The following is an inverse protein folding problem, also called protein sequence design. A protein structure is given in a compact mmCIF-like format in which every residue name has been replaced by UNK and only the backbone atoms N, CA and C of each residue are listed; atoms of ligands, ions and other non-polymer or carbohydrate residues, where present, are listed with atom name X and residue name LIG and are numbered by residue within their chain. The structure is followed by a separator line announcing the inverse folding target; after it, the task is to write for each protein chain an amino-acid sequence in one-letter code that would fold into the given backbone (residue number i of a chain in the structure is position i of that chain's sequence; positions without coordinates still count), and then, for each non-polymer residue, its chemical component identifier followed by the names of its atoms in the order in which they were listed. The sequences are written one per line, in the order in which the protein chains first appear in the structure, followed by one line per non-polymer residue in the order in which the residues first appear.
data_IF_160238019169
#
_entry.id   IF_160238019169
#
_cell.length_a   1.000
_cell.length_b   1.000
_cell.length_c   1.000
_cell.angle_alpha   90.00
_cell.angle_beta   90.00
_cell.angle_gamma   90.00
#
_symmetry.space_group_name_H-M   'P 1'
#
loop_
_entity.id
_entity.type
_entity.pdbx_description
1 polymer ?
#
# COMPACT_ATOMS: atom_id res chain seq x y z
N UNK A 1 -15.26 -83.19 23.93
CA UNK A 1 -15.11 -81.48 23.88
C UNK A 1 -15.96 -80.98 22.81
N UNK A 2 -16.98 -80.11 23.52
CA UNK A 2 -17.22 -79.17 24.03
C UNK A 2 -17.01 -77.77 23.01
N UNK A 3 -17.95 -77.42 22.76
CA UNK A 3 -19.20 -75.79 23.04
C UNK A 3 -18.95 -74.78 22.20
N UNK A 4 -19.98 -74.50 21.71
CA UNK A 4 -20.41 -73.57 21.48
C UNK A 4 -20.25 -72.65 19.58
N UNK A 5 -20.55 -71.50 19.15
CA UNK A 5 -21.90 -70.88 19.52
C UNK A 5 -22.14 -70.31 18.30
N UNK A 6 -23.45 -70.62 17.70
CA UNK A 6 -24.63 -69.71 16.38
C UNK A 6 -24.71 -68.44 17.33
N UNK A 7 -24.66 -67.43 16.02
CA UNK A 7 -25.34 -66.20 16.09
C UNK A 7 -24.66 -64.88 15.34
N UNK A 8 -25.27 -64.34 14.75
CA UNK A 8 -25.32 -63.05 14.58
C UNK A 8 -25.56 -62.41 12.68
N UNK A 9 -26.86 -62.51 12.32
CA UNK A 9 -27.39 -61.89 11.18
C UNK A 9 -27.94 -60.79 12.04
N UNK A 10 -28.41 -59.63 11.22
CA UNK A 10 -29.13 -58.60 11.66
C UNK A 10 -28.10 -57.83 13.03
N UNK A 11 -27.39 -56.96 12.43
CA UNK A 11 -27.48 -55.14 13.06
C UNK A 11 -26.91 -54.58 12.23
N UNK A 12 -28.14 -54.28 11.20
CA UNK A 12 -27.47 -52.68 10.51
C UNK A 12 -27.67 -51.28 11.23
N UNK A 13 -27.31 -50.89 11.76
CA UNK A 13 -26.60 -49.77 12.60
C UNK A 13 -27.29 -48.70 12.23
N UNK A 14 -28.13 -48.04 13.15
CA UNK A 14 -29.04 -46.66 12.80
C UNK A 14 -27.60 -45.74 12.36
N UNK A 15 -26.61 -45.63 12.81
CA UNK A 15 -25.45 -44.57 12.86
C UNK A 15 -24.99 -44.40 11.46
N UNK A 16 -25.02 -45.58 10.52
CA UNK A 16 -25.07 -45.29 9.07
C UNK A 16 -26.18 -43.98 8.64
N UNK A 17 -27.22 -44.22 9.11
CA UNK A 17 -28.89 -43.27 8.44
C UNK A 17 -27.98 -41.72 8.74
N UNK A 18 -27.64 -41.87 10.24
CA UNK A 18 -27.12 -40.66 10.67
C UNK A 18 -25.94 -39.69 10.39
N UNK A 19 -25.23 -40.30 9.63
CA UNK A 19 -24.30 -39.66 8.95
C UNK A 19 -24.44 -39.31 7.73
N UNK A 20 -25.32 -39.96 7.11
CA UNK A 20 -25.95 -40.03 6.04
C UNK A 20 -26.63 -38.78 5.44
N UNK A 21 -27.91 -38.54 6.75
CA UNK A 21 -28.43 -37.01 6.55
C UNK A 21 -27.67 -35.74 7.34
N UNK A 22 -26.36 -36.18 7.85
CA UNK A 22 -25.79 -35.13 8.80
C UNK A 22 -24.80 -34.65 7.41
N UNK A 23 -24.36 -35.18 6.26
CA UNK A 23 -23.74 -35.09 5.15
C UNK A 23 -25.03 -34.15 4.19
N UNK A 24 -26.46 -34.70 3.77
CA UNK A 24 -27.04 -33.94 3.40
C UNK A 24 -27.57 -32.62 3.32
N UNK A 25 -27.64 -32.45 5.05
CA UNK A 25 -27.76 -31.30 5.69
C UNK A 25 -26.50 -30.41 5.63
N UNK A 26 -25.70 -30.62 5.41
CA UNK A 26 -24.44 -29.75 5.66
C UNK A 26 -24.17 -29.69 4.01
N UNK A 27 -24.20 -30.74 2.99
CA UNK A 27 -24.15 -29.62 1.73
C UNK A 27 -25.69 -28.63 1.34
N UNK A 28 -26.65 -29.01 1.92
CA UNK A 28 -28.01 -28.12 2.04
C UNK A 28 -27.51 -26.85 2.40
N UNK A 29 -26.95 -27.08 3.75
CA UNK A 29 -26.64 -25.53 4.62
C UNK A 29 -25.72 -24.36 3.53
N UNK A 30 -24.40 -25.57 2.95
CA UNK A 30 -23.42 -25.01 2.18
C UNK A 30 -23.69 -24.19 0.82
N UNK A 31 -24.82 -24.68 0.11
CA UNK A 31 -25.76 -24.13 -1.33
C UNK A 31 -26.51 -22.94 -0.81
N UNK A 32 -27.27 -22.69 -0.10
CA UNK A 32 -28.08 -22.30 0.49
C UNK A 32 -27.21 -20.58 1.54
N UNK A 33 -26.25 -20.83 2.73
CA UNK A 33 -25.13 -20.23 2.58
C UNK A 33 -24.93 -19.14 1.58
N UNK A 34 -23.83 -19.93 0.94
CA UNK A 34 -23.60 -20.24 -0.57
C UNK A 34 -24.53 -18.65 -1.37
N UNK A 35 -25.48 -19.09 -1.67
CA UNK A 35 -26.38 -18.02 -2.42
C UNK A 35 -26.50 -16.77 -2.14
N UNK A 36 -26.98 -17.15 -0.10
CA UNK A 36 -27.39 -15.40 0.17
C UNK A 36 -26.28 -14.85 0.57
N UNK A 37 -25.06 -15.21 1.03
CA UNK A 37 -23.68 -14.67 1.39
C UNK A 37 -23.56 -13.93 -0.25
N UNK A 38 -23.83 -14.47 -1.63
CA UNK A 38 -23.32 -14.04 -3.05
C UNK A 38 -24.31 -12.89 -3.04
N UNK A 39 -25.87 -12.49 -2.42
CA UNK A 39 -26.56 -11.68 -2.83
C UNK A 39 -26.26 -10.52 -1.66
N UNK A 40 -25.17 -10.31 -0.92
CA UNK A 40 -24.99 -9.48 0.11
C UNK A 40 -23.62 -8.83 -0.38
N UNK A 41 -23.23 -9.28 -1.41
CA UNK A 41 -22.06 -8.93 -2.04
C UNK A 41 -21.99 -8.37 -3.80
N UNK A 42 -23.41 -8.18 -4.16
CA UNK A 42 -23.98 -8.26 -5.56
C UNK A 42 -23.90 -6.74 -5.83
N UNK A 43 -23.98 -5.72 -4.98
CA UNK A 43 -23.54 -4.37 -5.64
C UNK A 43 -22.60 -3.73 -4.48
N UNK A 44 -21.50 -3.51 -5.09
CA UNK A 44 -20.25 -3.25 -5.30
C UNK A 44 -19.84 -1.74 -5.69
N UNK A 45 -19.90 -0.83 -4.44
CA UNK A 45 -18.92 0.26 -4.79
C UNK A 45 -17.70 0.62 -4.28
N UNK A 46 -17.22 1.41 -5.65
CA UNK A 46 -15.77 1.61 -5.79
C UNK A 46 -15.24 3.19 -5.52
N UNK A 47 -14.51 3.42 -4.89
CA UNK A 47 -13.80 4.84 -4.68
C UNK A 47 -12.59 5.05 -4.94
N UNK A 48 -12.28 5.91 -6.16
CA UNK A 48 -10.62 6.19 -6.05
C UNK A 48 -10.30 5.20 -7.27
N UNK A 49 -10.14 5.73 -8.32
CA UNK A 49 -9.78 4.59 -10.23
C UNK A 49 -8.63 5.54 -10.43
N UNK A 50 -7.92 5.80 -9.69
CA UNK A 50 -5.87 5.83 -10.07
C UNK A 50 -5.48 4.90 -10.48
N UNK A 51 -4.27 4.72 -9.98
CA UNK A 51 -3.82 3.65 -10.79
C UNK A 51 -4.43 2.13 -10.71
N UNK A 52 -3.91 2.02 -9.74
CA UNK A 52 -4.25 0.96 -8.81
C UNK A 52 -6.03 0.13 -8.85
N UNK A 53 -6.45 1.37 -8.14
CA UNK A 53 -8.31 1.75 -8.39
C UNK A 53 -8.89 1.15 -9.54
N UNK A 54 -8.78 1.84 -10.39
CA UNK A 54 -9.07 1.27 -12.03
C UNK A 54 -9.34 0.17 -12.19
N UNK A 55 -8.30 -0.52 -11.97
CA UNK A 55 -7.91 -2.22 -12.57
C UNK A 55 -8.42 -3.08 -11.98
N UNK A 56 -8.32 -2.70 -10.31
CA UNK A 56 -9.07 -3.27 -9.29
C UNK A 56 -11.13 -3.33 -9.58
N UNK A 57 -11.47 -2.19 -9.35
CA UNK A 57 -12.57 -2.26 -10.22
C UNK A 57 -13.05 -2.92 -11.32
N UNK A 58 -12.11 -2.72 -12.49
CA UNK A 58 -12.26 -3.76 -13.89
C UNK A 58 -12.32 -4.93 -13.48
N UNK A 59 -11.58 -5.20 -12.22
CA UNK A 59 -11.54 -7.03 -12.15
C UNK A 59 -12.60 -7.63 -11.69
N UNK A 60 -13.38 -6.50 -10.57
CA UNK A 60 -14.59 -6.76 -9.87
C UNK A 60 -15.71 -6.72 -10.98
N UNK A 61 -15.91 -6.09 -12.10
CA UNK A 61 -16.69 -6.19 -12.79
C UNK A 61 -16.34 -7.37 -14.05
N UNK A 62 -15.36 -7.71 -14.33
CA UNK A 62 -15.57 -9.23 -15.00
C UNK A 62 -16.00 -10.64 -14.26
N UNK A 63 -15.45 -10.46 -13.26
CA UNK A 63 -16.03 -11.57 -12.15
C UNK A 63 -17.26 -11.59 -11.98
N UNK A 64 -18.16 -10.63 -12.36
CA UNK A 64 -20.04 -10.42 -12.58
C UNK A 64 -20.32 -10.01 -11.53
N UNK A 65 -19.52 -8.45 -10.63
CA UNK A 65 -20.41 -7.98 -9.60
C UNK A 65 -20.60 -6.83 -10.07
N UNK A 66 -22.21 -6.11 -9.83
CA UNK A 66 -22.42 -4.91 -10.18
C UNK A 66 -21.54 -3.56 -9.44
N UNK A 67 -20.64 -3.20 -10.53
CA UNK A 67 -19.84 -1.59 -9.76
C UNK A 67 -20.15 -0.60 -10.05
N UNK A 68 -20.74 -0.37 -9.09
CA UNK A 68 -20.73 1.69 -8.86
C UNK A 68 -19.64 2.12 -9.01
N UNK A 69 -19.50 3.55 -9.48
CA UNK A 69 -17.43 4.24 -9.21
C UNK A 69 -17.61 5.32 -8.97
N UNK A 70 -16.96 5.70 -8.18
CA UNK A 70 -16.98 7.35 -8.25
C UNK A 70 -15.22 7.85 -7.56
N UNK A 71 -14.94 8.79 -8.53
CA UNK A 71 -13.26 9.60 -8.79
C UNK A 71 -13.94 10.92 -8.37
N UNK A 72 -12.96 12.34 -7.45
CA UNK A 72 -12.60 13.38 -8.27
C UNK A 72 -12.17 13.61 -9.46
N UNK A 73 -11.77 12.68 -9.95
CA UNK A 73 -10.84 13.45 -11.93
C UNK A 73 -12.29 12.50 -12.95
N UNK A 74 -12.97 13.93 -13.04
CA UNK A 74 -13.90 13.55 -14.47
C UNK A 74 -13.62 12.58 -15.91
N UNK A 75 -11.92 13.01 -15.67
CA UNK A 75 -11.58 11.94 -16.90
C UNK A 75 -11.84 10.46 -16.74
N UNK A 76 -11.49 10.11 -15.64
CA UNK A 76 -11.31 8.96 -15.32
C UNK A 76 -12.78 8.20 -15.34
N UNK A 77 -13.52 8.73 -14.23
CA UNK A 77 -15.38 8.27 -14.13
C UNK A 77 -15.41 8.35 -15.40
N UNK A 78 -15.41 9.28 -16.65
CA UNK A 78 -15.72 9.23 -17.87
C UNK A 78 -16.22 8.15 -18.26
N UNK A 79 -14.51 7.65 -18.57
CA UNK A 79 -14.27 6.01 -19.15
C UNK A 79 -15.28 4.99 -18.42
N UNK A 80 -15.40 4.90 -17.22
CA UNK A 80 -16.08 3.85 -16.56
C UNK A 80 -18.08 3.94 -17.03
N UNK A 81 -18.24 5.52 -17.55
CA UNK A 81 -19.04 6.14 -17.94
C UNK A 81 -19.65 5.53 -19.11
N UNK A 82 -18.63 5.58 -20.37
CA UNK A 82 -18.97 5.32 -21.39
C UNK A 82 -18.54 3.88 -21.85
N UNK A 83 -17.89 2.67 -20.80
CA UNK A 83 -18.42 1.84 -20.84
C UNK A 83 -19.76 0.97 -19.91
N UNK A 84 -20.24 2.10 -19.82
CA UNK A 84 -22.01 1.49 -19.10
C UNK A 84 -21.97 0.66 -17.33
N UNK A 85 -20.62 1.63 -16.72
CA UNK A 85 -20.35 1.54 -15.38
C UNK A 85 -21.27 2.42 -14.87
N UNK A 86 -21.78 2.52 -13.99
CA UNK A 86 -22.80 3.31 -13.60
C UNK A 86 -21.78 4.34 -12.32
N UNK A 87 -21.88 5.60 -12.37
CA UNK A 87 -20.90 6.56 -11.82
C UNK A 87 -21.86 7.55 -11.24
N UNK A 88 -21.48 7.41 -9.81
CA UNK A 88 -22.39 8.62 -8.94
C UNK A 88 -21.08 9.59 -8.38
N UNK A 89 -22.13 11.18 -7.86
CA UNK A 89 -21.28 12.20 -7.71
C UNK A 89 -20.89 12.37 -6.50
N UNK A 90 -20.95 11.37 -5.21
CA UNK A 90 -20.28 11.68 -4.01
C UNK A 90 -20.25 10.03 -3.60
N UNK A 91 -19.18 10.17 -2.55
CA UNK A 91 -18.76 8.66 -1.79
C UNK A 91 -20.82 8.62 -0.97
N UNK A 92 -21.20 9.59 -0.52
CA UNK A 92 -22.87 8.70 -0.10
C UNK A 92 -23.41 8.66 -0.85
N UNK A 93 -23.59 8.58 -2.27
CA UNK A 93 -24.27 8.26 -2.96
C UNK A 93 -23.94 6.75 -3.24
N UNK A 94 -22.46 6.80 -3.70
CA UNK A 94 -22.18 5.06 -3.24
C UNK A 94 -22.62 4.55 -2.35
N UNK A 95 -22.53 4.62 -1.34
CA UNK A 95 -22.89 4.32 0.23
C UNK A 95 -24.45 3.79 0.04
N UNK A 96 -25.27 5.00 -0.92
CA UNK A 96 -26.50 4.57 -1.01
C UNK A 96 -27.16 3.40 -1.74
N UNK A 97 -26.45 3.31 -2.62
CA UNK A 97 -26.45 2.25 -3.94
C UNK A 97 -25.76 0.67 -3.48
N UNK A 98 -25.03 0.51 -2.60
CA UNK A 98 -23.91 -0.28 -2.59
C UNK A 98 -24.38 -1.07 -1.21
N UNK A 99 -24.07 -2.57 -1.12
CA UNK A 99 -24.17 -3.35 -0.41
C UNK A 99 -22.68 -3.26 0.65
N UNK A 100 -21.50 -3.57 -0.26
CA UNK A 100 -20.29 -3.43 0.14
C UNK A 100 -19.39 -2.07 -0.32
N UNK A 101 -18.75 -1.48 0.07
CA UNK A 101 -17.93 -0.32 -0.63
C UNK A 101 -16.86 -0.48 -0.15
N UNK A 102 -15.42 -0.38 -1.22
CA UNK A 102 -14.09 -0.51 -1.27
C UNK A 102 -13.58 1.12 -1.60
N UNK A 103 -12.42 1.42 -0.91
CA UNK A 103 -11.56 2.66 -1.14
C UNK A 103 -10.36 2.50 -1.86
N UNK A 104 -9.95 2.93 -2.41
CA UNK A 104 -8.47 2.86 -3.17
C UNK A 104 -7.76 4.24 -3.26
N UNK A 105 -6.95 5.13 -2.00
CA UNK A 105 -6.77 6.45 -1.72
C UNK A 105 -5.40 6.77 -1.77
N UNK A 106 -4.85 7.95 -2.27
CA UNK A 106 -3.61 8.21 -1.87
C UNK A 106 -3.41 8.10 -0.50
N UNK A 107 -3.66 8.69 1.14
CA UNK A 107 -3.50 9.05 1.78
C UNK A 107 -4.78 8.52 2.97
N UNK A 108 -3.99 9.22 4.25
CA UNK A 108 -5.05 9.26 5.13
C UNK A 108 -6.39 10.10 5.20
N UNK A 109 -5.65 11.41 4.29
CA UNK A 109 -6.59 12.81 4.84
C UNK A 109 -8.00 12.39 3.91
N UNK A 110 -7.30 11.43 2.95
CA UNK A 110 -8.88 11.41 1.37
C UNK A 110 -8.96 10.29 2.14
N UNK A 111 -8.67 9.16 2.60
CA UNK A 111 -10.08 8.30 3.52
C UNK A 111 -10.58 8.74 4.27
N UNK A 112 -9.63 10.02 5.56
CA UNK A 112 -10.85 10.39 6.02
C UNK A 112 -11.58 11.01 5.00
N UNK A 113 -11.63 12.24 4.45
CA UNK A 113 -12.35 12.73 3.74
C UNK A 113 -13.72 12.18 3.26
N UNK A 114 -13.39 11.18 2.62
CA UNK A 114 -14.05 10.55 2.24
C UNK A 114 -15.06 9.58 3.16
N UNK A 115 -14.57 9.25 4.15
CA UNK A 115 -15.17 8.69 5.18
C UNK A 115 -16.53 9.75 5.34
N UNK A 116 -15.81 10.53 6.83
CA UNK A 116 -16.41 11.82 7.30
C UNK A 116 -16.62 13.12 6.78
N UNK A 117 -16.49 13.13 5.73
CA UNK A 117 -16.70 14.75 5.28
C UNK A 117 -18.59 14.68 4.87
N UNK A 118 -18.71 16.17 4.50
CA UNK A 118 -19.87 16.39 4.54
C UNK A 118 -20.79 15.66 3.74
N UNK A 119 -20.36 15.29 2.69
CA UNK A 119 -20.78 14.04 1.28
C UNK A 119 -20.33 12.43 1.33
N UNK A 120 -19.85 12.58 2.61
CA UNK A 120 -18.67 10.97 2.79
C UNK A 120 -19.75 9.70 2.97
N UNK A 121 -19.30 8.95 3.23
CA UNK A 121 -19.97 7.63 3.22
C UNK A 121 -20.26 7.35 4.69
N UNK A 122 -20.14 7.92 5.46
CA UNK A 122 -21.03 7.94 6.78
C UNK A 122 -21.60 9.14 7.09
N UNK A 123 -22.15 9.82 5.79
CA UNK A 123 -22.77 11.04 5.39
C UNK A 123 -24.61 11.17 6.29
N UNK A 124 -24.85 9.76 5.82
CA UNK A 124 -26.22 9.25 5.97
C UNK A 124 -26.45 8.81 7.62
N UNK A 125 -25.17 9.36 8.34
CA UNK A 125 -25.57 9.27 10.05
C UNK A 125 -25.35 7.84 10.53
N UNK A 126 -26.60 7.68 11.64
CA UNK A 126 -26.15 6.12 12.04
C UNK A 126 -27.47 4.95 11.04
N UNK A 127 -27.65 5.35 10.17
CA UNK A 127 -28.35 4.28 9.61
C UNK A 127 -27.58 3.94 8.48
N UNK A 128 -26.85 3.15 8.22
CA UNK A 128 -26.27 3.01 6.73
C UNK A 128 -26.68 1.65 6.02
N UNK A 129 -26.13 1.70 4.44
CA UNK A 129 -26.99 0.49 3.86
C UNK A 129 -25.84 -0.47 3.95
N UNK A 130 -24.46 -0.05 3.05
CA UNK A 130 -23.38 -1.19 3.03
C UNK A 130 -23.52 -1.57 4.48
N UNK A 131 -23.14 -2.70 4.54
CA UNK A 131 -22.53 -3.78 5.78
C UNK A 131 -21.57 -4.09 5.83
N UNK A 132 -20.60 -3.80 4.97
CA UNK A 132 -19.09 -3.82 5.11
C UNK A 132 -18.60 -2.91 3.91
N UNK A 133 -17.14 -2.47 4.93
CA UNK A 133 -16.40 -1.43 4.17
C UNK A 133 -14.80 -1.91 4.19
N UNK A 134 -14.41 -1.62 3.09
CA UNK A 134 -13.37 -2.28 2.54
C UNK A 134 -12.45 -0.84 2.23
N UNK A 135 -11.34 -1.00 2.88
CA UNK A 135 -10.15 0.22 2.58
C UNK A 135 -9.02 -0.10 3.02
N UNK A 136 -8.69 0.00 1.01
CA UNK A 136 -7.40 -1.07 0.21
C UNK A 136 -6.43 0.15 0.26
N UNK A 137 -6.60 1.31 0.74
CA UNK A 137 -5.37 2.49 1.04
C UNK A 137 -4.40 1.93 1.55
N UNK A 138 -2.71 2.84 1.56
CA UNK A 138 -1.70 2.30 2.67
C UNK A 138 -1.86 4.07 3.62
N UNK A 139 -2.33 3.50 4.58
CA UNK A 139 -3.04 4.83 5.65
C UNK A 139 -2.02 4.27 7.04
N UNK A 140 -2.38 5.26 7.71
CA UNK A 140 -1.88 5.32 9.23
C UNK A 140 -2.72 4.01 9.67
N UNK A 141 -2.24 2.86 10.61
CA UNK A 141 -2.93 2.10 11.33
C UNK A 141 -4.17 2.85 12.30
N UNK A 142 -3.42 3.82 12.90
CA UNK A 142 -5.06 4.60 14.01
C UNK A 142 -5.74 5.06 13.52
N UNK A 143 -5.71 5.64 12.20
CA UNK A 143 -6.56 5.96 11.16
C UNK A 143 -7.56 5.14 11.39
N UNK A 144 -7.01 3.98 10.13
CA UNK A 144 -8.18 2.11 10.40
C UNK A 144 -8.30 2.14 10.91
N UNK A 145 -8.22 2.11 12.25
CA UNK A 145 -8.95 1.43 13.87
C UNK A 145 -9.75 2.86 13.98
N UNK A 146 -9.48 3.90 13.76
CA UNK A 146 -10.54 5.11 14.39
C UNK A 146 -11.60 5.11 13.27
N UNK A 147 -11.76 4.85 12.31
CA UNK A 147 -12.59 4.31 11.11
C UNK A 147 -12.82 3.18 11.32
N UNK A 148 -12.71 2.25 11.94
CA UNK A 148 -13.48 0.97 12.11
C UNK A 148 -13.99 0.95 13.19
N UNK A 149 -13.77 2.06 14.17
CA UNK A 149 -14.87 2.11 15.52
C UNK A 149 -15.52 3.37 14.65
N UNK A 150 -15.57 4.52 14.26
CA UNK A 150 -16.69 5.11 13.59
C UNK A 150 -17.82 4.41 13.29
N UNK A 151 -17.59 2.99 11.87
CA UNK A 151 -18.33 2.53 11.21
C UNK A 151 -19.16 1.40 12.11
N UNK A 152 -18.63 0.73 13.17
CA UNK A 152 -19.25 -0.16 13.74
C UNK A 152 -20.03 0.78 14.99
N UNK A 153 -20.17 1.89 15.25
CA UNK A 153 -20.97 2.87 16.48
C UNK A 153 -22.22 3.21 15.13
N UNK A 154 -22.52 2.86 13.57
CA UNK A 154 -23.37 2.94 13.20
C UNK A 154 -24.37 1.68 12.73
N UNK A 155 -26.00 1.79 12.90
CA UNK A 155 -26.61 0.89 12.40
C UNK A 155 -26.70 0.54 11.36
N UNK A 156 -26.96 -0.58 10.46
CA UNK A 156 -27.32 -1.05 9.45
C UNK A 156 -29.20 -0.17 9.30
N UNK A 157 -29.41 -0.16 8.23
CA UNK A 157 -31.21 -0.20 7.18
C UNK A 157 -31.64 -1.20 8.14
N UNK A 158 -30.97 -2.01 7.16
CA UNK A 158 -31.75 -3.38 7.12
C UNK A 158 -30.74 -4.86 8.09
N UNK A 159 -31.23 -5.50 8.84
CA UNK A 159 -31.07 -6.69 9.35
C UNK A 159 -30.34 -7.61 9.01
N UNK A 160 -29.27 -8.05 9.05
CA UNK A 160 -28.68 -8.74 7.87
C UNK A 160 -28.43 -9.98 8.70
N UNK A 161 -29.19 -11.11 9.29
CA UNK A 161 -28.56 -11.76 9.90
C UNK A 161 -28.98 -12.23 11.82
N UNK A 162 -29.31 -10.71 11.89
CA UNK A 162 -29.18 -10.73 13.42
C UNK A 162 -27.58 -10.08 13.70
N UNK A 163 -26.88 -9.52 12.59
CA UNK A 163 -25.99 -8.34 12.68
C UNK A 163 -26.95 -6.54 12.22
N UNK A 164 -26.38 -5.91 13.52
CA UNK A 164 -27.34 -4.64 13.65
C UNK A 164 -26.10 -3.38 13.22
N UNK A 165 -24.48 -3.82 13.48
CA UNK A 165 -23.90 -2.90 13.03
C UNK A 165 -23.06 -3.59 11.85
N UNK A 166 -22.43 -2.40 10.94
CA UNK A 166 -21.35 -2.70 10.14
C UNK A 166 -20.36 -2.84 10.24
N UNK A 167 -19.56 -3.89 9.39
CA UNK A 167 -18.01 -4.17 9.50
C UNK A 167 -17.25 -3.09 8.58
N UNK A 168 -15.76 -2.91 9.17
CA UNK A 168 -14.62 -2.60 8.19
C UNK A 168 -13.36 -3.48 7.91
N UNK A 169 -13.12 -3.58 7.11
CA UNK A 169 -11.84 -4.43 7.10
C UNK A 169 -10.68 -3.55 6.22
N UNK A 170 -9.87 -3.13 7.13
CA UNK A 170 -8.24 -2.89 6.67
C UNK A 170 -7.42 -3.67 5.15
N UNK A 171 -7.92 -3.28 4.15
CA UNK A 171 -7.45 -4.73 3.43
C UNK A 171 -6.25 -3.82 2.27
N UNK A 172 -4.96 -2.96 2.81
CA UNK A 172 -3.92 -3.17 1.85
C UNK A 172 -3.49 -3.70 0.83
N UNK A 173 -2.89 -3.47 -0.32
CA UNK A 173 -2.84 -4.35 -1.44
C UNK A 173 -1.02 -4.36 -1.61
N UNK A 174 -0.63 -5.54 -2.28
CA UNK A 174 0.99 -5.77 -2.63
C UNK A 174 0.85 -5.97 -4.25
N UNK A 175 1.81 -5.83 -4.80
CA UNK A 175 1.89 -6.30 -6.34
C UNK A 175 1.99 -5.00 -7.25
N UNK A 176 1.73 -3.68 -6.94
CA UNK A 176 1.89 -2.85 -8.14
C UNK A 176 0.85 -2.93 -9.28
N UNK A 177 0.82 -2.19 -10.07
CA UNK A 177 0.00 -2.25 -11.19
C UNK A 177 -0.18 -3.11 -12.29
N UNK A 178 0.70 -3.88 -12.20
CA UNK A 178 0.95 -5.01 -12.74
C UNK A 178 -0.28 -6.21 -12.47
N UNK A 179 -0.03 -6.64 -11.57
CA UNK A 179 -0.20 -7.37 -10.66
C UNK A 179 -1.85 -6.46 -10.07
N UNK A 180 -2.30 -5.54 -10.10
CA UNK A 180 -4.06 -4.76 -10.26
C UNK A 180 -4.51 -5.59 -11.38
N UNK A 181 -3.87 -5.07 -12.41
CA UNK A 181 -4.43 -5.58 -13.95
C UNK A 181 -4.70 -6.91 -13.58
N UNK A 182 -3.73 -7.96 -13.60
CA UNK A 182 -3.78 -9.38 -13.86
C UNK A 182 -4.89 -10.00 -12.52
N UNK A 183 -5.50 -9.00 -11.66
CA UNK A 183 -6.15 -9.80 -10.88
C UNK A 183 -5.31 -10.71 -9.88
N UNK A 184 -3.97 -10.33 -9.45
CA UNK A 184 -2.87 -10.83 -8.82
C UNK A 184 -2.67 -10.55 -7.32
N UNK A 185 -2.70 -9.45 -7.19
CA UNK A 185 -2.82 -8.88 -5.73
C UNK A 185 -2.51 -9.72 -4.51
N UNK A 186 -1.85 -9.18 -3.91
CA UNK A 186 -1.98 -9.58 -2.53
C UNK A 186 -2.54 -8.89 -1.31
N UNK A 187 -3.41 -9.03 -0.69
CA UNK A 187 -4.31 -8.51 0.08
C UNK A 187 -4.20 -8.79 1.59
N UNK A 188 -3.53 -7.89 2.31
CA UNK A 188 -3.37 -8.20 3.91
C UNK A 188 -4.50 -7.21 4.35
N UNK A 189 -5.34 -8.32 5.38
CA UNK A 189 -6.41 -7.93 5.91
C UNK A 189 -6.73 -7.84 7.20
N UNK A 190 -6.96 -6.83 7.78
CA UNK A 190 -7.49 -6.71 9.28
C UNK A 190 -8.47 -6.49 9.56
N UNK A 191 -9.33 -7.21 10.39
CA UNK A 191 -10.38 -6.34 11.07
C UNK A 191 -11.22 -7.72 11.34
N UNK A 192 -12.56 -8.20 11.23
CA UNK A 192 -13.65 -8.86 11.85
C UNK A 192 -13.12 -10.96 10.72
N UNK A 193 -13.20 -11.42 11.65
CA UNK A 193 -12.66 -12.66 11.64
C UNK A 193 -14.01 -13.09 10.53
N UNK A 194 -15.32 -12.95 10.67
CA UNK A 194 -16.41 -13.31 9.88
C UNK A 194 -16.39 -11.98 8.88
N UNK A 195 -16.05 -10.78 8.68
CA UNK A 195 -16.13 -10.14 7.91
C UNK A 195 -15.13 -10.45 6.69
N UNK A 196 -13.99 -10.87 7.09
CA UNK A 196 -13.14 -11.04 5.77
C UNK A 196 -13.43 -12.37 5.50
N UNK A 197 -14.39 -13.45 6.19
CA UNK A 197 -14.54 -14.77 5.75
C UNK A 197 -15.81 -14.71 4.18
N UNK A 198 -16.62 -13.71 4.49
CA UNK A 198 -17.44 -13.24 3.77
C UNK A 198 -17.04 -12.38 2.57
N UNK A 199 -15.97 -11.63 2.61
CA UNK A 199 -15.16 -10.87 1.66
C UNK A 199 -14.82 -11.69 1.17
N UNK A 200 -14.50 -13.07 1.28
CA UNK A 200 -13.22 -13.80 0.48
C UNK A 200 -13.22 -13.84 -1.48
N UNK A 201 -14.60 -13.86 -1.84
CA UNK A 201 -15.04 -13.71 -3.18
C UNK A 201 -14.72 -12.07 -3.98
N UNK A 202 -14.31 -11.03 -3.09
CA UNK A 202 -13.76 -9.97 -3.65
C UNK A 202 -12.62 -10.08 -3.58
N UNK A 203 -12.24 -10.62 -2.82
CA UNK A 203 -10.38 -10.36 -2.75
C UNK A 203 -10.10 -10.84 -3.90
N UNK A 204 -10.82 -12.25 -4.34
CA UNK A 204 -10.17 -13.28 -5.12
C UNK A 204 -10.86 -12.87 -6.46
N UNK A 205 -11.62 -12.07 -6.58
CA UNK A 205 -11.53 -11.24 -8.50
C UNK A 205 -10.62 -10.09 -8.71
N UNK A 206 -9.44 -9.55 -7.42
CA UNK A 206 -9.00 -8.13 -7.65
C UNK A 206 -7.35 -9.14 -7.51
N UNK A 207 -7.14 -10.22 -6.14
CA UNK A 207 -6.06 -10.77 -6.33
C UNK A 207 -6.19 -12.33 -6.20
N UNK A 208 -4.82 -12.67 -6.10
CA UNK A 208 -4.25 -14.23 -5.85
C UNK A 208 -4.38 -14.30 -4.24
N UNK A 209 -3.95 -13.95 -3.32
CA UNK A 209 -3.64 -13.86 -2.07
C UNK A 209 -4.50 -12.99 -0.92
N UNK A 210 -5.22 -13.49 -0.28
CA UNK A 210 -5.70 -12.71 0.92
C UNK A 210 -5.28 -13.29 2.18
N UNK A 211 -4.75 -12.58 3.37
CA UNK A 211 -4.08 -12.90 4.31
C UNK A 211 -4.82 -12.35 5.49
N UNK A 212 -4.88 -12.93 6.43
CA UNK A 212 -6.45 -12.54 7.59
C UNK A 212 -4.89 -12.09 8.54
N UNK A 213 -4.87 -11.27 9.12
CA UNK A 213 -3.40 -10.41 9.93
C UNK A 213 -4.06 -10.04 11.27
N UNK A 214 -5.41 -10.47 11.85
CA UNK A 214 -6.34 -10.25 12.75
C UNK A 214 -7.06 -8.80 13.12
N UNK A 215 -7.15 -8.27 14.41
CA UNK A 215 -8.38 -7.79 14.51
C UNK A 215 -8.14 -5.90 13.60
N UNK A 216 -9.11 -5.04 13.69
CA UNK A 216 -9.07 -4.01 13.13
C UNK A 216 -7.51 -2.90 13.09
N UNK A 217 -6.83 -2.44 12.02
CA UNK A 217 -5.65 -1.72 11.30
C UNK A 217 -4.26 -2.63 11.68
N UNK A 218 -4.66 -3.78 11.59
CA UNK A 218 -3.41 -5.44 11.43
C UNK A 218 -3.15 -5.23 10.09
N UNK A 219 -4.08 -5.22 9.30
CA UNK A 219 -3.42 -5.04 7.43
C UNK A 219 -2.59 -4.19 6.69
N UNK A 220 -2.80 -2.51 7.76
CA UNK A 220 -2.14 -1.79 7.65
C UNK A 220 -0.53 -1.75 8.08
N UNK A 221 -0.98 -2.12 9.58
CA UNK A 221 0.46 -2.59 10.24
C UNK A 221 1.16 -3.42 9.25
N UNK A 222 0.66 -4.46 8.98
CA UNK A 222 1.46 -5.65 7.84
C UNK A 222 2.18 -4.92 6.37
N UNK A 223 0.95 -4.27 5.79
CA UNK A 223 1.72 -3.42 4.87
C UNK A 223 2.72 -2.55 4.96
N UNK A 224 2.75 -1.60 6.10
CA UNK A 224 3.67 -0.98 6.44
C UNK A 224 4.91 -1.20 6.70
N UNK A 225 5.00 -2.18 7.07
CA UNK A 225 5.99 -3.49 7.66
C UNK A 225 6.88 -3.98 6.92
N UNK A 226 5.86 -4.62 5.48
CA UNK A 226 6.52 -5.31 4.41
C UNK A 226 7.26 -3.75 3.80
N UNK A 227 6.73 -2.47 3.35
CA UNK A 227 6.99 -1.85 2.61
C UNK A 227 8.11 -0.93 3.00
N UNK A 228 8.31 -1.20 4.87
CA UNK A 228 9.58 -0.40 5.52
C UNK A 228 10.79 -1.17 5.07
N UNK A 229 10.76 -2.88 5.12
CA UNK A 229 11.74 -4.08 4.80
C UNK A 229 11.99 -3.89 3.38
N UNK A 230 10.75 -3.46 2.23
CA UNK A 230 11.91 -3.78 1.22
C UNK A 230 12.32 -2.64 0.73
N UNK A 231 12.12 -1.30 1.54
CA UNK A 231 12.56 -0.14 1.12
C UNK A 231 14.49 -0.20 1.59
N UNK A 232 14.44 -0.76 2.65
CA UNK A 232 15.83 -1.11 3.45
C UNK A 232 16.79 -1.57 2.78
N UNK A 233 15.95 -2.78 2.73
CA UNK A 233 16.72 -3.99 1.43
C UNK A 233 17.22 -3.48 0.07
N UNK A 234 16.39 -2.72 -0.58
CA UNK A 234 16.43 -1.93 -1.76
C UNK A 234 17.41 -1.00 -1.64
N UNK A 235 17.73 0.18 -0.52
CA UNK A 235 18.82 0.46 -0.79
C UNK A 235 20.44 -0.14 -0.43
N UNK A 236 20.19 -1.57 0.51
CA UNK A 236 21.46 -2.37 0.71
C UNK A 236 21.64 -3.16 -0.70
N UNK A 237 20.81 -3.60 -1.27
CA UNK A 237 21.05 -3.91 -2.05
C UNK A 237 21.91 -3.08 -3.26
N UNK A 238 21.17 -1.95 -3.40
CA UNK A 238 21.74 -1.09 -4.36
C UNK A 238 23.16 -0.35 -3.86
N UNK A 239 23.48 -0.76 -2.44
CA UNK A 239 24.82 -0.36 -1.82
C UNK A 239 26.09 -1.17 -1.97
N UNK A 240 25.52 -2.56 -2.13
CA UNK A 240 26.27 -3.65 -2.07
C UNK A 240 26.52 -3.51 -3.91
N UNK A 241 25.64 -3.48 -4.62
CA UNK A 241 26.17 -3.39 -6.33
C UNK A 241 26.81 -2.57 -6.82
N UNK A 242 26.96 -0.87 -6.13
CA UNK A 242 27.72 -0.28 -6.48
C UNK A 242 29.03 0.00 -5.99
N UNK A 243 29.27 -0.80 -4.44
CA UNK A 243 30.14 -1.16 -3.88
C UNK A 243 31.50 -2.14 -4.84
N UNK A 244 30.63 -3.38 -5.17
CA UNK A 244 31.27 -4.26 -5.82
C UNK A 244 31.68 -3.60 -7.21
N UNK A 245 30.78 -2.95 -7.67
CA UNK A 245 30.92 -2.34 -9.17
C UNK A 245 32.46 -1.49 -9.00
N UNK A 246 32.42 -0.57 -8.25
CA UNK A 246 33.70 0.26 -7.88
C UNK A 246 34.63 -0.78 -7.45
N UNK A 247 34.73 -1.59 -6.49
CA UNK A 247 35.77 -2.81 -6.84
C UNK A 247 36.13 -3.88 -7.82
N UNK A 248 35.55 -3.47 -9.18
CA UNK A 248 36.01 -4.28 -10.16
C UNK A 248 34.75 -5.33 -10.54
N UNK A 249 33.96 -5.50 -9.74
CA UNK A 249 33.16 -7.01 -10.34
C UNK A 249 31.91 -6.62 -11.13
N UNK A 250 31.78 -7.07 -11.86
CA UNK A 250 30.32 -6.75 -12.56
C UNK A 250 28.80 -6.66 -11.93
N UNK A 251 27.83 -6.00 -11.95
CA UNK A 251 26.76 -6.03 -11.50
C UNK A 251 25.70 -7.29 -11.96
N UNK A 252 26.01 -7.91 -12.66
CA UNK A 252 25.38 -9.65 -13.48
C UNK A 252 25.75 -10.37 -12.21
N UNK A 253 27.62 -10.67 -12.01
CA UNK A 253 27.91 -11.38 -11.69
C UNK A 253 27.42 -11.33 -9.72
N UNK A 254 27.85 -10.11 -9.44
CA UNK A 254 27.55 -10.14 -8.12
C UNK A 254 26.00 -10.19 -7.80
N UNK A 255 25.08 -9.71 -8.59
CA UNK A 255 23.15 -10.23 -8.29
C UNK A 255 23.49 -11.93 -8.38
N UNK A 256 23.78 -12.71 -9.36
CA UNK A 256 24.20 -13.88 -9.04
C UNK A 256 24.36 -14.25 -7.64
N UNK A 257 25.43 -14.23 -7.28
CA UNK A 257 25.88 -14.15 -5.90
C UNK A 257 24.87 -13.80 -4.87
N UNK A 258 24.93 -12.54 -4.97
CA UNK A 258 23.52 -12.24 -3.94
C UNK A 258 22.30 -13.03 -4.29
N UNK A 259 22.18 -13.24 -5.23
CA UNK A 259 20.42 -14.19 -5.65
C UNK A 259 21.11 -15.93 -5.38
N UNK A 260 22.36 -16.41 -4.80
CA UNK A 260 22.80 -17.40 -4.51
C UNK A 260 22.83 -17.62 -3.34
N UNK A 261 22.79 -16.60 -2.34
CA UNK A 261 23.87 -16.17 -1.30
C UNK A 261 22.29 -16.00 -0.06
N UNK A 262 22.86 -16.02 0.77
CA UNK A 262 21.99 -14.77 1.97
C UNK A 262 21.92 -13.69 2.09
N UNK A 263 22.25 -12.67 1.05
CA UNK A 263 22.40 -11.67 0.63
C UNK A 263 20.79 -11.59 -0.18
N UNK A 264 19.67 -12.95 -0.69
CA UNK A 264 18.87 -12.79 -1.55
C UNK A 264 17.79 -11.96 -0.84
N UNK A 265 16.95 -11.16 -1.58
CA UNK A 265 16.05 -10.27 -1.33
C UNK A 265 14.82 -10.18 -2.74
N UNK A 266 13.87 -9.79 -2.72
CA UNK A 266 12.72 -9.21 -3.55
C UNK A 266 13.22 -8.06 -4.20
N UNK A 267 14.22 -7.36 -3.85
CA UNK A 267 14.65 -6.17 -4.65
C UNK A 267 16.36 -6.97 -5.28
N UNK A 268 16.76 -7.78 -5.33
CA UNK A 268 17.85 -8.36 -5.40
C UNK A 268 17.79 -9.29 -7.18
N UNK A 269 16.45 -10.31 -6.40
CA UNK A 269 16.03 -10.99 -7.43
C UNK A 269 14.74 -10.68 -8.57
N UNK A 270 14.31 -9.82 -7.93
CA UNK A 270 12.94 -9.62 -8.74
C UNK A 270 12.76 -7.88 -8.95
N UNK A 271 13.39 -7.05 -8.66
CA UNK A 271 13.20 -5.45 -9.10
C UNK A 271 14.82 -4.90 -9.34
N UNK A 272 15.70 -5.74 -9.94
CA UNK A 272 17.15 -5.28 -9.91
C UNK A 272 17.39 -3.44 -9.55
N UNK A 273 17.93 -2.54 -8.99
CA UNK A 273 18.02 -1.49 -9.62
C UNK A 273 19.19 -1.23 -10.42
N UNK A 274 20.05 -1.99 -11.05
CA UNK A 274 20.95 -1.57 -11.97
C UNK A 274 20.78 -1.72 -13.60
N UNK A 275 20.69 -1.16 -14.33
CA UNK A 275 20.50 -0.98 -15.55
C UNK A 275 20.94 -2.27 -16.60
N UNK A 276 20.39 -2.96 -17.00
CA UNK A 276 21.12 -3.87 -18.15
C UNK A 276 21.08 -5.21 -17.27
N UNK A 277 20.53 -5.10 -15.83
CA UNK A 277 21.05 -6.19 -15.33
C UNK A 277 19.51 -7.82 -15.17
N UNK A 278 18.54 -6.63 -15.50
CA UNK A 278 17.03 -7.64 -15.24
C UNK A 278 16.40 -7.05 -16.34
N UNK A 279 15.64 -7.82 -17.12
CA UNK A 279 14.92 -7.15 -18.00
C UNK A 279 13.21 -7.11 -17.42
N UNK A 280 12.31 -5.94 -17.66
CA UNK A 280 11.06 -5.78 -17.43
C UNK A 280 10.40 -5.50 -16.00
N UNK A 281 12.10 -4.50 -15.18
CA UNK A 281 11.96 -4.11 -14.47
C UNK A 281 12.76 -2.17 -14.63
N UNK A 282 11.98 -1.39 -13.69
CA UNK A 282 12.51 0.08 -13.70
C UNK A 282 13.60 0.27 -14.47
N UNK A 283 14.62 -0.27 -13.53
CA UNK A 283 15.93 -0.03 -14.58
C UNK A 283 16.40 -0.49 -15.60
N UNK A 284 16.07 -1.14 -16.57
CA UNK A 284 15.68 -1.35 -17.85
C UNK A 284 15.37 -0.33 -18.57
N UNK A 285 14.19 0.25 -17.73
CA UNK A 285 13.04 1.37 -18.69
C UNK A 285 13.35 2.54 -18.10
N UNK A 286 14.98 3.62 -17.57
CA UNK A 286 15.26 4.65 -17.39
C UNK A 286 14.02 4.99 -16.08
N UNK A 287 14.25 4.26 -15.16
CA UNK A 287 13.27 3.96 -13.85
C UNK A 287 12.07 4.51 -14.14
N UNK A 288 10.97 4.37 -15.29
CA UNK A 288 9.87 4.90 -15.50
C UNK A 288 8.87 3.93 -15.05
N UNK A 289 7.59 4.00 -14.54
CA UNK A 289 7.06 3.31 -13.97
C UNK A 289 7.47 2.88 -12.66
N UNK A 290 6.18 1.64 -12.60
CA UNK A 290 6.58 0.65 -11.28
C UNK A 290 6.25 1.83 -10.06
N UNK A 291 6.39 1.13 -8.61
CA UNK A 291 6.18 1.96 -7.24
C UNK A 291 6.91 3.62 -7.06
N UNK A 292 6.38 4.50 -7.16
CA UNK A 292 6.92 6.03 -7.50
C UNK A 292 7.78 6.10 -6.27
N UNK A 293 8.63 6.68 -6.09
CA UNK A 293 9.34 7.16 -5.23
C UNK A 293 8.74 7.88 -3.67
N UNK A 294 7.87 8.87 -4.30
CA UNK A 294 6.76 9.73 -3.53
C UNK A 294 6.27 8.99 -2.43
N UNK A 295 5.65 7.74 -2.76
CA UNK A 295 4.79 6.90 -2.45
C UNK A 295 5.50 6.29 -1.33
N UNK A 296 6.69 5.52 -1.61
CA UNK A 296 7.74 4.89 -0.92
C UNK A 296 7.47 6.06 0.22
N UNK A 297 8.09 7.11 0.40
CA UNK A 297 8.32 7.85 0.70
C UNK A 297 7.08 8.49 2.24
N UNK A 298 5.90 8.31 1.59
CA UNK A 298 4.77 8.53 2.13
C UNK A 298 4.56 7.21 2.91
N UNK A 299 4.86 5.69 2.65
CA UNK A 299 5.10 4.68 2.99
C UNK A 299 5.90 4.83 4.74
N UNK A 300 6.96 5.12 4.14
CA UNK A 300 8.50 5.29 5.31
C UNK A 300 7.92 6.21 6.01
N UNK A 301 7.37 7.22 6.46
CA UNK A 301 7.06 8.33 6.99
C UNK A 301 5.44 7.72 7.90
N UNK A 302 4.73 7.09 7.26
CA UNK A 302 3.50 5.40 8.33
C UNK A 302 4.51 5.20 8.90
N UNK A 303 5.69 4.48 8.07
CA UNK A 303 5.74 3.45 9.14
C UNK A 303 7.74 3.98 10.42
N UNK A 304 7.65 5.30 9.91
CA UNK A 304 8.01 6.37 11.63
C UNK A 304 7.49 6.41 12.44
N UNK A 305 6.38 7.09 11.52
CA UNK A 305 5.14 7.09 12.75
C UNK A 305 4.79 6.18 13.92
N UNK A 306 4.25 5.23 12.78
CA UNK A 306 3.99 4.05 14.02
C UNK A 306 5.02 3.46 14.53
N UNK A 307 5.81 3.68 14.15
CA UNK A 307 7.10 2.98 15.29
C UNK A 307 7.50 4.06 16.53
N UNK A 308 7.29 5.16 16.23
CA UNK A 308 7.21 6.41 17.29
C UNK A 308 6.08 6.37 18.24
N UNK A 309 5.33 6.11 17.66
CA UNK A 309 4.01 5.67 18.71
C UNK A 309 3.91 4.41 19.39
N UNK A 310 4.67 3.17 18.83
CA UNK A 310 5.13 1.83 19.50
C UNK A 310 6.52 1.94 20.41
N UNK A 311 6.62 3.23 20.41
CA UNK A 311 8.24 3.19 21.18
C UNK A 311 9.08 2.40 20.73
N UNK A 312 9.24 2.08 19.72
CA UNK A 312 10.28 1.04 18.75
C UNK A 312 11.77 1.71 18.30
N UNK A 313 12.48 1.90 18.66
CA UNK A 313 13.62 2.27 17.72
C UNK A 313 13.87 1.42 16.72
N UNK A 314 14.01 2.44 15.82
CA UNK A 314 13.97 2.25 14.35
C UNK A 314 15.40 3.19 13.42
N UNK A 315 16.44 2.99 13.78
CA UNK A 315 17.29 4.01 13.02
C UNK A 315 17.79 3.30 11.44
N UNK A 316 16.97 2.10 11.06
CA UNK A 316 16.87 2.05 9.96
C UNK A 316 16.15 3.01 8.45
N UNK A 317 15.03 3.07 9.70
CA UNK A 317 13.32 4.00 8.89
C UNK A 317 14.23 5.24 8.85
N UNK A 318 14.81 5.66 9.49
CA UNK A 318 15.00 6.89 9.65
C UNK A 318 15.90 7.52 8.49
N UNK A 319 16.89 6.44 8.19
CA UNK A 319 17.85 6.95 7.24
C UNK A 319 17.30 6.45 5.73
N UNK A 320 16.53 5.46 5.60
CA UNK A 320 15.60 5.13 4.51
C UNK A 320 14.78 6.38 4.12
N UNK A 321 14.27 7.13 5.30
CA UNK A 321 13.57 8.23 4.98
C UNK A 321 14.05 9.54 4.39
N UNK A 322 14.99 9.73 4.93
CA UNK A 322 16.15 10.56 4.47
C UNK A 322 16.95 10.52 3.49
N UNK A 323 17.12 9.28 2.40
CA UNK A 323 17.28 8.91 1.64
C UNK A 323 16.03 8.68 0.63
N UNK A 324 14.98 8.52 1.15
CA UNK A 324 13.71 8.41 -0.17
C UNK A 324 13.30 10.00 -0.47
N UNK A 325 13.22 11.14 0.47
CA UNK A 325 12.64 11.87 1.06
C UNK A 325 13.28 12.99 -0.16
N UNK A 326 14.59 12.83 -0.58
CA UNK A 326 15.63 13.60 -1.78
C UNK A 326 15.51 13.15 -3.21
N UNK A 327 13.99 13.04 -3.81
CA UNK A 327 13.51 12.37 -4.54
C UNK A 327 14.74 12.32 -5.88
N UNK A 328 15.38 13.91 -5.94
CA UNK A 328 16.76 13.70 -6.65
C UNK A 328 17.73 13.02 -6.07
N UNK A 329 18.10 12.51 -4.81
CA UNK A 329 19.09 11.77 -4.41
C UNK A 329 18.94 10.30 -4.52
N UNK A 330 18.03 9.55 -4.27
CA UNK A 330 17.32 8.15 -4.73
C UNK A 330 17.76 8.07 -6.22
N UNK A 331 17.45 9.02 -7.27
CA UNK A 331 18.25 8.94 -8.61
C UNK A 331 19.09 8.95 -8.58
N UNK A 332 19.87 10.12 -7.88
CA UNK A 332 21.57 10.35 -7.48
C UNK A 332 22.44 9.31 -7.14
N UNK A 333 21.77 8.71 -6.06
CA UNK A 333 22.46 7.59 -5.42
C UNK A 333 22.66 6.29 -6.02
N UNK A 334 21.38 5.81 -6.80
CA UNK A 334 21.62 4.92 -7.82
C UNK A 334 22.79 5.52 -9.03
N UNK A 335 22.18 6.37 -10.01
CA UNK A 335 23.45 6.91 -10.70
C UNK A 335 24.78 7.37 -9.86
N UNK A 336 25.08 7.44 -9.02
CA UNK A 336 26.23 7.89 -7.99
C UNK A 336 27.35 6.60 -7.99
N UNK A 337 25.79 5.48 -7.90
CA UNK A 337 26.45 4.63 -7.31
C UNK A 337 26.59 3.27 -8.69
N UNK A 338 25.83 3.71 -10.01
CA UNK A 338 26.20 3.15 -11.19
C UNK A 338 27.51 3.88 -11.88
N UNK A 339 27.93 4.75 -11.72
CA UNK A 339 28.80 5.52 -12.27
C UNK A 339 28.88 6.70 -13.49
N UNK A 340 27.52 6.88 -13.58
CA UNK A 340 26.68 7.58 -14.72
C UNK A 340 27.39 9.45 -14.09
N UNK A 341 28.59 9.60 -13.37
CA UNK A 341 28.34 11.02 -13.29
C UNK A 341 28.42 11.89 -14.27
N UNK A 342 28.77 11.42 -15.72
CA UNK A 342 28.81 12.74 -16.27
C UNK A 342 26.66 13.57 -16.98
N UNK A 343 25.87 12.47 -16.76
CA UNK A 343 24.61 13.41 -16.91
C UNK A 343 24.50 14.14 -15.72
N UNK A 344 24.62 14.21 -14.86
CA UNK A 344 24.35 15.22 -13.66
C UNK A 344 24.44 16.31 -12.94
N UNK A 345 25.87 16.79 -13.48
CA UNK A 345 26.08 18.12 -13.04
C UNK A 345 25.14 19.05 -13.41
N UNK A 346 24.30 18.80 -14.49
CA UNK A 346 23.50 20.22 -14.67
C UNK A 346 22.45 19.89 -14.32
N UNK A 347 21.94 18.96 -13.73
CA UNK A 347 20.54 18.86 -13.28
C UNK A 347 20.43 19.50 -11.47
N UNK A 348 21.52 18.99 -11.03
CA UNK A 348 22.10 19.18 -9.36
C UNK A 348 22.17 20.52 -9.61
N UNK A 349 22.83 21.26 -10.75
CA UNK A 349 23.09 22.59 -10.85
C UNK A 349 21.48 23.71 -10.88
N UNK A 350 20.83 22.72 -11.59
CA UNK A 350 19.62 23.61 -11.70
C UNK A 350 18.62 23.06 -10.53
N UNK A 351 18.44 22.07 -9.56
CA UNK A 351 18.24 21.89 -8.60
C UNK A 351 18.45 22.64 -6.94
N UNK A 352 19.74 23.05 -7.25
CA UNK A 352 20.27 24.15 -6.29
C UNK A 352 19.64 25.17 -6.31
N UNK A 353 19.41 25.45 -7.61
CA UNK A 353 18.99 27.18 -8.45
C UNK A 353 17.34 27.51 -7.61
N UNK A 354 16.56 26.07 -8.16
CA UNK A 354 15.29 26.36 -7.58
C UNK A 354 14.86 26.09 -6.00
N UNK A 355 15.61 25.42 -5.36
CA UNK A 355 15.61 25.20 -4.02
C UNK A 355 16.36 26.46 -3.23
N UNK A 356 16.96 27.39 -3.55
CA UNK A 356 17.72 28.62 -2.77
C UNK A 356 16.71 29.61 -4.17
N UNK A 357 16.13 29.63 -4.95
CA UNK A 357 14.81 30.45 -5.21
C UNK A 357 13.27 29.98 -4.41
N UNK A 358 13.29 29.01 -3.95
CA UNK A 358 11.86 28.67 -3.37
C UNK A 358 12.20 29.29 -2.15
N UNK A 359 13.46 28.61 -1.33
CA UNK A 359 13.82 29.29 -0.48
C UNK A 359 13.84 30.90 -0.05
N UNK A 360 14.06 31.62 -0.71
CA UNK A 360 14.00 33.51 -0.97
C UNK A 360 12.81 33.16 -1.32
N UNK A 361 12.03 32.99 -2.01
CA UNK A 361 10.29 33.23 -1.97
C UNK A 361 9.39 33.10 -0.81
N UNK A 362 10.55 31.92 -0.21
CA UNK A 362 9.73 32.11 1.00
C UNK A 362 9.97 32.96 2.26
N UNK A 363 11.24 33.54 2.56
CA UNK A 363 11.69 34.43 3.11
C UNK A 363 10.70 35.53 2.68
N UNK A 364 10.73 36.11 1.30
CA UNK A 364 10.30 37.01 0.83
C UNK A 364 8.74 36.93 1.16
N UNK A 365 8.14 35.91 1.33
CA UNK A 365 6.33 35.93 1.94
C UNK A 365 6.37 36.45 3.05
N UNK A 366 7.35 36.26 3.95
CA UNK A 366 7.20 36.55 5.75
C UNK A 366 7.96 37.78 5.96
N UNK A 367 8.64 38.43 5.18
CA UNK A 367 9.11 39.83 5.02
C UNK A 367 7.75 40.98 4.72
N UNK A 368 6.51 40.36 4.61
CA UNK A 368 5.69 41.67 3.77
C UNK A 368 4.14 41.40 4.82
N UNK A 369 4.45 41.34 5.93
CA UNK A 369 3.66 42.00 7.03
C UNK A 369 3.51 43.45 6.96
N UNK A 370 2.53 44.42 7.05
CA UNK A 370 2.97 45.59 7.24
C UNK A 370 2.69 45.89 8.92
N UNK A 371 3.84 46.00 9.54
CA UNK A 371 4.18 46.53 11.21
C UNK A 371 5.76 47.10 11.26
N UNK A 372 6.14 48.24 11.38
CA UNK A 372 7.14 49.49 11.69
C UNK A 372 8.12 49.68 11.01
N UNK A 373 8.16 50.59 10.36
CA UNK A 373 9.54 51.33 10.40
C UNK A 373 10.52 51.37 11.39
N UNK A 374 11.49 51.16 11.24
CA UNK A 374 12.95 51.82 11.49
C UNK A 374 14.26 51.01 11.13
N UNK A 375 15.00 51.95 10.87
CA UNK A 375 16.43 52.53 10.59
C UNK A 375 17.23 51.04 10.44
N UNK A 376 17.84 51.45 9.18
CA UNK A 376 19.08 50.77 8.63
C UNK A 376 20.57 51.27 9.34
N UNK A 377 21.38 50.32 10.21
CA UNK A 377 22.24 50.49 10.31
C UNK A 377 22.71 49.65 10.02
N UNK A 378 24.33 49.10 9.03
CA UNK A 378 25.01 47.81 8.64
C UNK A 378 25.97 47.12 9.84
N UNK A 379 25.60 45.92 10.07
CA UNK A 379 26.38 45.20 10.61
C UNK A 379 26.60 44.05 10.36
N UNK A 380 28.00 43.26 10.22
CA UNK A 380 28.17 42.39 9.69
C UNK A 380 28.39 41.42 10.80
N UNK A 381 27.68 40.17 10.20
CA UNK A 381 27.46 38.51 10.76
C UNK A 381 27.58 37.68 9.67
N UNK A 382 28.75 37.20 9.42
CA UNK A 382 29.03 35.54 9.01
C UNK A 382 28.64 34.64 10.07
N UNK A 383 27.61 33.64 8.85
CA UNK A 383 27.26 32.56 9.92
C UNK A 383 28.70 31.66 9.43
N UNK A 384 29.14 30.93 10.28
CA UNK A 384 30.16 30.02 10.38
C UNK A 384 28.90 29.02 11.25
N UNK A 385 28.85 27.76 10.54
CA UNK A 385 28.11 26.54 10.80
C UNK A 385 29.03 25.56 10.43
N UNK A 386 30.13 25.12 11.05
CA UNK A 386 31.08 24.22 10.68
C UNK A 386 29.82 22.84 11.58
N UNK A 387 29.89 21.90 10.60
CA UNK A 387 28.71 20.71 10.84
C UNK A 387 30.09 19.60 10.29
N UNK A 388 31.07 18.58 11.42
CA UNK A 388 31.85 18.25 10.95
C UNK A 388 32.04 16.93 10.54
N UNK A 389 30.87 16.01 10.10
CA UNK A 389 30.21 15.01 9.54
C UNK A 389 30.21 15.07 8.40
N UNK A 390 30.45 15.97 7.52
CA UNK A 390 30.21 15.91 5.72
C UNK A 390 31.48 16.47 5.24
N UNK A 391 32.45 17.14 5.91
CA UNK A 391 33.77 17.79 4.84
C UNK A 391 34.56 16.69 5.33
N UNK A 392 34.85 15.45 5.92
CA UNK A 392 35.65 14.77 5.97
C UNK A 392 36.31 13.51 4.92
N UNK A 393 34.94 13.42 3.76
CA UNK A 393 35.09 12.61 2.98
C UNK A 393 35.30 13.23 1.58
N UNK A 394 35.78 14.33 0.99
CA UNK A 394 35.92 14.97 -0.07
C UNK A 394 37.57 15.51 0.20
N UNK A 395 38.41 15.31 1.02
CA UNK A 395 39.77 15.13 0.76
C UNK A 395 40.98 13.82 0.40
N UNK A 396 40.58 12.88 0.00
CA UNK A 396 41.09 11.95 0.02
C UNK A 396 41.05 11.53 -1.88
N UNK A 397 40.48 12.02 -2.57
CA UNK A 397 40.76 11.72 -4.07
C UNK A 397 41.68 12.57 -4.55
N UNK A 398 42.06 13.62 -4.06
CA UNK A 398 43.48 14.41 -4.87
C UNK A 398 44.86 14.39 -4.02
N UNK A 399 45.79 13.05 -4.10
CA UNK A 399 47.11 13.18 -4.42
C UNK A 399 47.56 12.11 -4.00
N UNK A 400 48.11 11.08 -5.19
CA UNK A 400 49.44 10.18 -4.77
C UNK A 400 49.06 9.56 -6.67
N UNK A 401 49.59 10.41 -7.52
CA UNK A 401 50.53 9.89 -8.74
C UNK A 401 51.63 10.70 -8.38
N UNK A 402 52.72 9.95 -7.78
CA UNK A 402 53.96 10.03 -7.82
C UNK A 402 55.00 9.39 -7.33
N UNK A 403 55.46 7.98 -7.42
CA UNK A 403 56.91 7.74 -7.16
C UNK A 403 57.27 6.65 -6.06
N UNK A 404 57.47 5.62 -6.42
CA UNK A 404 58.23 4.50 -6.01
C UNK A 404 57.18 3.34 -5.37
#
# INVERSE_FOLDING_TARGET
MGIWRIKSLFSLSKHKLHSISIIFQQAQCRDYCSSRLQSRLENVGFIGLGNMGSRMAVNLIKSGFKVSVHDLNAGVTKNFMDNGVPVKESPAQIAEASDVVITMLPSSSHVIDVYTGANGLLAAGSSLRPWLFIESSTIDPLVSRKLSVSVSDCSLREKLDGQENPFMLDAPVSGGILAAEAGTLTFMVGGAEEAYAAAEPLFHSMGRISIYCGGPGNGSVAKICNNLAMAISMIGVSEALAVGQSLGIAATTLTRVLNSSSGRCWSSNSYNPVPGVMQGVPSSRNYEGGFASKLMAKDLDLAAASAKEAAVKHPLTTLAQQISARELVFKLVLSLWLGEVGKIKLELASYKARDSMNSAKKAMKQRTSPASFAIITAERMSPRIDNPIITRSLRFVNNSFCSY
#
